data_IF_543949459847
#
_entry.id   IF_543949459847
#
_cell.length_a   1.000
_cell.length_b   1.000
_cell.length_c   1.000
_cell.angle_alpha   90.00
_cell.angle_beta   90.00
_cell.angle_gamma   90.00
#
_symmetry.space_group_name_H-M   'P 1'
#
loop_
_entity.id
_entity.type
_entity.pdbx_description
1 polymer ?
#
# COMPACT_ATOMS: atom_id res chain seq x y z
N UNK A 1 -4.08 -42.50 7.99
CA UNK A 1 -3.08 -42.22 7.86
C UNK A 1 -3.16 -41.36 6.09
N UNK A 2 -3.31 -40.41 5.96
CA UNK A 2 -3.70 -39.55 5.21
C UNK A 2 -2.53 -38.54 4.59
N UNK A 3 -1.30 -39.24 4.20
CA UNK A 3 -0.33 -38.31 3.58
C UNK A 3 -0.94 -37.62 1.63
N UNK A 4 -0.96 -36.46 2.40
CA UNK A 4 -1.97 -35.82 0.93
C UNK A 4 -1.63 -34.70 0.92
N UNK A 5 -0.94 -33.69 0.25
CA UNK A 5 -0.78 -32.52 0.00
C UNK A 5 0.03 -31.80 0.58
N UNK A 6 1.07 -31.99 1.15
CA UNK A 6 2.02 -31.07 1.47
C UNK A 6 3.29 -30.29 0.38
N UNK A 7 3.16 -30.61 -0.90
CA UNK A 7 3.33 -30.19 -1.78
C UNK A 7 3.01 -28.59 -2.61
N UNK A 8 2.04 -28.17 -1.56
CA UNK A 8 1.66 -27.47 -3.01
C UNK A 8 2.02 -25.54 -2.72
N UNK A 9 2.37 -25.31 -1.78
CA UNK A 9 2.40 -23.58 -1.05
C UNK A 9 3.44 -23.28 -1.97
N UNK A 10 4.83 -23.97 -1.41
CA UNK A 10 6.31 -23.81 -1.35
C UNK A 10 6.35 -23.33 -3.30
N UNK A 11 5.93 -24.91 -3.80
CA UNK A 11 5.86 -24.87 -5.41
C UNK A 11 5.11 -24.04 -6.02
N UNK A 12 3.83 -23.85 -5.46
CA UNK A 12 2.69 -22.81 -6.50
C UNK A 12 3.35 -21.34 -6.33
N UNK A 13 3.81 -20.57 -4.86
CA UNK A 13 4.47 -19.28 -5.04
C UNK A 13 5.76 -19.53 -5.83
N UNK A 14 6.59 -20.66 -5.90
CA UNK A 14 8.06 -20.55 -6.94
C UNK A 14 7.62 -19.87 -8.06
N UNK A 15 6.31 -19.60 -8.67
CA UNK A 15 6.36 -18.97 -9.94
C UNK A 15 6.27 -17.52 -9.97
N UNK A 16 5.81 -17.16 -8.58
CA UNK A 16 5.77 -15.61 -8.44
C UNK A 16 7.46 -14.55 -7.94
N UNK A 17 6.92 -13.52 -9.17
CA UNK A 17 8.25 -12.63 -9.32
C UNK A 17 8.72 -12.50 -7.55
N UNK A 18 9.94 -12.55 -6.89
CA UNK A 18 10.49 -11.33 -6.13
C UNK A 18 9.92 -10.18 -5.59
N UNK A 19 9.21 -9.40 -4.68
CA UNK A 19 8.81 -8.44 -4.93
C UNK A 19 10.20 -7.03 -4.04
N UNK A 20 10.79 -6.44 -5.07
CA UNK A 20 11.89 -5.98 -4.95
C UNK A 20 11.86 -4.46 -4.80
N UNK A 21 10.96 -4.00 -5.24
CA UNK A 21 10.64 -2.69 -4.69
C UNK A 21 8.82 -2.50 -4.97
N UNK A 22 8.48 -1.26 -4.67
CA UNK A 22 6.97 -0.77 -4.69
C UNK A 22 6.12 -0.77 -6.07
N UNK A 23 7.30 -0.53 -7.56
CA UNK A 23 6.34 -0.46 -8.34
C UNK A 23 5.15 -2.16 -8.65
N UNK A 24 6.00 -3.11 -8.46
CA UNK A 24 5.39 -4.57 -8.69
C UNK A 24 3.96 -5.12 -7.05
N UNK A 25 3.81 -3.82 -6.72
CA UNK A 25 3.14 -4.40 -5.12
C UNK A 25 1.69 -4.89 -5.51
N UNK A 26 1.10 -4.24 -6.63
CA UNK A 26 -0.13 -4.08 -6.22
C UNK A 26 -0.50 -5.90 -6.96
N UNK A 27 0.28 -6.21 -8.02
CA UNK A 27 -0.16 -7.50 -8.83
C UNK A 27 0.62 -8.50 -8.06
N UNK A 28 1.31 -8.24 -7.56
CA UNK A 28 2.56 -9.44 -6.52
C UNK A 28 1.38 -9.39 -5.11
N UNK A 29 1.02 -8.41 -4.47
CA UNK A 29 -0.13 -8.85 -3.25
C UNK A 29 -1.11 -9.63 -3.57
N UNK A 30 -1.70 -9.13 -5.35
CA UNK A 30 -3.11 -10.07 -5.82
C UNK A 30 -2.45 -11.88 -6.34
N UNK A 31 -1.74 -11.95 -6.60
CA UNK A 31 -1.47 -13.26 -6.73
C UNK A 31 -0.86 -13.88 -6.07
N UNK A 32 -0.36 -13.21 -4.76
CA UNK A 32 0.06 -14.01 -3.69
C UNK A 32 -0.91 -14.57 -3.18
N UNK A 33 -1.87 -13.75 -2.73
CA UNK A 33 -3.39 -14.18 -2.42
C UNK A 33 -4.15 -14.96 -2.87
N UNK A 34 -4.32 -14.85 -4.20
CA UNK A 34 -4.35 -15.70 -4.71
C UNK A 34 -3.89 -17.29 -4.85
N UNK A 35 -2.71 -17.56 -4.99
CA UNK A 35 -1.92 -18.66 -4.71
C UNK A 35 -2.03 -19.33 -2.91
N UNK A 36 -2.30 -18.05 -2.43
CA UNK A 36 -2.18 -18.28 -0.42
C UNK A 36 -3.82 -19.52 -0.58
N UNK A 37 -4.70 -18.84 -1.41
CA UNK A 37 -6.44 -19.27 -1.21
C UNK A 37 -6.28 -20.32 -1.82
N UNK A 38 -5.96 -20.59 -2.87
CA UNK A 38 -5.76 -21.93 -3.81
C UNK A 38 -4.75 -23.18 -3.26
N UNK A 39 -3.82 -22.44 -1.98
CA UNK A 39 -3.27 -23.68 -1.44
C UNK A 39 -3.84 -23.86 0.22
N UNK A 40 -4.77 -23.48 0.07
CA UNK A 40 -5.99 -23.32 1.79
C UNK A 40 -5.17 -22.70 2.87
N UNK A 41 -4.60 -21.56 3.07
CA UNK A 41 -4.30 -20.66 3.28
C UNK A 41 -5.34 -19.28 3.92
N UNK A 42 -6.28 -19.10 3.31
CA UNK A 42 -6.62 -18.13 2.61
C UNK A 42 -7.78 -17.40 4.26
N UNK A 43 -8.02 -18.67 4.55
CA UNK A 43 -8.70 -18.90 5.97
C UNK A 43 -7.90 -18.02 7.03
N UNK A 44 -6.62 -18.18 6.63
CA UNK A 44 -5.76 -17.47 8.26
C UNK A 44 -6.17 -16.05 7.67
N UNK A 45 -6.36 -15.19 6.66
CA UNK A 45 -6.20 -14.11 6.63
C UNK A 45 -8.17 -13.05 6.87
N UNK A 46 -8.76 -14.11 6.71
CA UNK A 46 -10.17 -13.74 7.09
C UNK A 46 -10.53 -14.20 8.58
N UNK A 47 -10.96 -15.86 8.74
CA UNK A 47 -11.72 -16.33 9.95
C UNK A 47 -10.89 -16.51 10.85
N UNK A 48 -9.68 -17.49 10.32
CA UNK A 48 -8.73 -17.49 11.36
C UNK A 48 -7.62 -16.74 11.42
N UNK A 49 -7.70 -15.65 11.21
CA UNK A 49 -6.90 -14.96 11.82
C UNK A 49 -5.91 -14.86 13.04
N UNK A 50 -7.01 -14.99 14.05
CA UNK A 50 -6.50 -14.92 15.65
C UNK A 50 -6.25 -16.73 15.79
N UNK A 51 -5.35 -16.80 16.91
CA UNK A 51 -5.19 -18.21 17.11
C UNK A 51 -7.07 -18.82 17.73
N UNK A 52 -7.01 -20.35 17.87
CA UNK A 52 -7.96 -20.85 18.33
C UNK A 52 -8.62 -20.57 19.87
N UNK A 53 -9.41 -20.44 20.27
CA UNK A 53 -10.53 -20.02 21.44
C UNK A 53 -10.42 -21.40 22.19
N UNK A 54 -10.08 -21.95 23.67
CA UNK A 54 -10.15 -22.98 23.88
C UNK A 54 -12.01 -23.50 24.22
N UNK A 55 -12.92 -22.38 24.66
CA UNK A 55 -14.32 -22.60 24.56
C UNK A 55 -14.59 -24.27 25.20
N UNK A 56 -15.28 -24.84 25.18
CA UNK A 56 -15.98 -26.20 25.09
C UNK A 56 -14.84 -27.38 25.25
N UNK A 57 -13.90 -27.00 24.25
CA UNK A 57 -12.83 -28.04 23.88
C UNK A 57 -12.02 -28.71 25.28
N UNK A 58 -12.24 -30.16 24.88
CA UNK A 58 -10.80 -30.72 26.09
C UNK A 58 -9.56 -29.95 26.28
N UNK A 59 -8.54 -29.86 27.01
CA UNK A 59 -7.26 -29.62 27.03
C UNK A 59 -6.30 -30.15 25.42
N UNK A 60 -6.58 -31.16 25.35
CA UNK A 60 -5.70 -31.96 24.40
C UNK A 60 -6.18 -31.46 23.30
N UNK A 61 -7.65 -31.27 22.75
CA UNK A 61 -7.95 -31.29 21.61
C UNK A 61 -7.87 -29.78 21.04
N UNK A 62 -8.03 -28.62 22.14
CA UNK A 62 -7.36 -27.35 22.15
C UNK A 62 -5.62 -27.48 21.79
N UNK A 63 -5.12 -28.12 22.45
CA UNK A 63 -3.86 -28.25 21.71
C UNK A 63 -3.08 -28.53 20.58
N UNK A 64 -4.10 -29.59 20.12
CA UNK A 64 -3.80 -30.20 19.01
C UNK A 64 -3.89 -29.16 17.85
N UNK A 65 -4.92 -28.49 17.84
CA UNK A 65 -5.93 -26.95 17.44
C UNK A 65 -4.71 -25.66 17.37
N UNK A 66 -4.55 -25.62 18.15
CA UNK A 66 -3.80 -24.39 18.40
C UNK A 66 -2.29 -24.64 17.79
N UNK A 67 -1.67 -25.94 18.10
CA UNK A 67 -0.33 -26.17 17.36
C UNK A 67 -0.47 -26.45 15.76
N UNK A 68 -1.96 -27.08 15.08
CA UNK A 68 -2.03 -26.92 13.81
C UNK A 68 -1.99 -25.42 13.24
N UNK A 69 -2.76 -24.79 13.76
CA UNK A 69 -2.82 -23.20 13.41
C UNK A 69 -1.49 -22.63 13.48
N UNK A 70 -0.90 -22.95 14.76
CA UNK A 70 0.69 -22.25 14.54
C UNK A 70 1.32 -22.84 13.57
N UNK A 71 1.57 -23.89 13.06
CA UNK A 71 2.14 -24.86 11.91
C UNK A 71 1.72 -24.02 10.87
N UNK A 72 0.37 -24.18 10.63
CA UNK A 72 -0.08 -23.21 9.60
C UNK A 72 0.23 -22.32 8.70
N UNK A 73 0.35 -21.47 10.13
CA UNK A 73 0.94 -19.87 10.17
C UNK A 73 2.52 -19.30 9.88
N UNK A 74 2.67 -20.49 10.86
CA UNK A 74 3.96 -20.25 10.29
C UNK A 74 4.77 -20.82 8.53
N UNK A 75 3.89 -22.01 7.92
CA UNK A 75 4.58 -22.63 6.72
C UNK A 75 3.77 -21.17 5.82
N UNK A 76 2.93 -20.44 6.41
CA UNK A 76 2.14 -19.29 5.46
C UNK A 76 3.19 -18.13 5.36
N UNK A 77 3.61 -17.46 6.56
CA UNK A 77 4.47 -17.03 7.19
C UNK A 77 6.20 -16.78 6.19
N UNK A 78 6.84 -18.25 5.98
CA UNK A 78 8.04 -18.20 5.49
C UNK A 78 7.73 -18.35 3.99
N UNK A 79 6.53 -18.52 3.28
CA UNK A 79 6.04 -18.71 2.42
C UNK A 79 6.23 -17.55 1.89
N UNK A 80 5.37 -16.78 2.48
CA UNK A 80 5.61 -14.81 2.05
C UNK A 80 7.05 -14.58 1.72
N UNK A 81 7.75 -14.65 3.24
CA UNK A 81 8.59 -13.95 3.68
C UNK A 81 9.94 -14.66 1.95
N UNK A 82 9.87 -15.85 1.59
CA UNK A 82 10.91 -16.45 0.72
C UNK A 82 10.55 -15.70 -0.56
N UNK A 83 9.24 -14.69 -1.14
CA UNK A 83 8.86 -13.95 -2.41
C UNK A 83 9.34 -12.51 -1.49
N UNK A 84 9.40 -11.93 -0.74
CA UNK A 84 10.16 -10.50 -0.98
C UNK A 84 11.36 -10.31 -0.55
N UNK A 85 11.96 -9.34 -1.03
CA UNK A 85 13.12 -8.47 -0.88
C UNK A 85 13.85 -8.59 0.54
N UNK A 86 15.63 -8.18 0.56
CA UNK A 86 15.94 -8.05 1.86
C UNK A 86 14.82 -6.89 2.81
N UNK A 87 15.37 -5.88 2.20
CA UNK A 87 14.81 -4.58 3.32
C UNK A 87 13.15 -5.04 3.70
N UNK A 88 12.34 -5.54 2.67
CA UNK A 88 10.77 -5.80 3.60
C UNK A 88 10.70 -7.20 4.61
N UNK A 89 11.62 -8.07 4.26
CA UNK A 89 11.74 -8.98 5.13
C UNK A 89 12.80 -8.78 6.43
N UNK A 90 13.48 -8.03 6.87
CA UNK A 90 13.56 -7.48 7.92
C UNK A 90 12.57 -6.96 8.49
N UNK A 91 11.46 -6.05 7.80
CA UNK A 91 10.94 -5.06 8.82
C UNK A 91 9.65 -6.61 8.96
N UNK A 92 9.89 -7.58 8.41
CA UNK A 92 8.37 -8.44 9.14
C UNK A 92 9.15 -9.37 9.95
N UNK A 93 10.24 -9.62 9.84
CA UNK A 93 11.26 -10.24 11.17
C UNK A 93 10.19 -10.41 12.32
N UNK A 94 10.20 -11.67 12.33
CA UNK A 94 9.26 -12.08 14.27
C UNK A 94 7.96 -11.60 14.09
N UNK A 95 7.35 -11.42 13.00
CA UNK A 95 5.90 -11.62 12.49
C UNK A 95 5.34 -12.79 12.56
N UNK A 96 4.99 -13.65 13.50
CA UNK A 96 4.67 -14.78 13.24
C UNK A 96 2.73 -15.04 12.82
N UNK A 97 2.30 -14.23 12.24
CA UNK A 97 0.87 -14.11 11.83
C UNK A 97 1.07 -13.58 10.44
N UNK A 98 0.39 -14.16 9.42
CA UNK A 98 0.33 -13.81 8.52
C UNK A 98 -0.20 -12.62 7.82
N UNK A 99 -1.53 -12.24 8.27
CA UNK A 99 -2.50 -11.23 8.29
C UNK A 99 -1.63 -9.89 8.89
N UNK A 100 -0.72 -9.85 9.95
CA UNK A 100 0.11 -8.73 10.13
C UNK A 100 1.54 -8.98 9.46
N UNK A 101 1.86 -10.15 8.41
CA UNK A 101 2.93 -9.66 7.61
C UNK A 101 2.67 -9.04 6.72
N UNK A 102 1.29 -9.25 5.73
CA UNK A 102 1.00 -8.46 4.47
C UNK A 102 0.62 -7.51 5.12
N UNK A 103 0.06 -6.43 6.05
CA UNK A 103 -0.25 -5.72 6.43
C UNK A 103 0.89 -4.80 7.00
N UNK A 104 2.06 -5.17 7.38
CA UNK A 104 3.08 -4.56 7.51
C UNK A 104 4.19 -4.12 5.66
N UNK A 105 3.83 -5.43 5.12
CA UNK A 105 4.21 -4.81 3.61
C UNK A 105 3.20 -4.22 2.63
N UNK A 106 2.09 -4.07 3.24
CA UNK A 106 1.33 -2.86 2.45
C UNK A 106 1.49 -1.82 2.73
N UNK A 107 2.01 -1.46 3.82
CA UNK A 107 2.84 -0.19 4.66
C UNK A 107 3.74 -0.17 3.88
N UNK A 108 4.81 -0.70 3.77
CA UNK A 108 5.98 -0.77 3.28
C UNK A 108 6.15 -0.53 1.39
N UNK A 109 5.64 -0.94 0.90
CA UNK A 109 5.19 -0.93 -0.61
C UNK A 109 4.59 -0.01 -1.18
N UNK A 110 2.98 0.20 -0.42
CA UNK A 110 1.95 1.37 -0.93
C UNK A 110 2.24 2.29 0.03
N UNK A 111 3.53 2.98 0.52
CA UNK A 111 3.24 4.43 1.15
C UNK A 111 4.03 5.41 -0.07
N UNK A 112 3.51 5.23 -0.75
CA UNK A 112 3.20 6.08 -1.95
C UNK A 112 2.48 6.11 -3.15
N UNK A 113 1.51 4.76 -3.15
CA UNK A 113 0.35 5.06 -4.31
C UNK A 113 -0.81 4.69 -4.12
N UNK A 114 -0.79 4.71 -2.98
CA UNK A 114 -2.91 5.24 -2.31
C UNK A 114 -3.11 6.73 -1.69
N UNK A 115 -1.82 7.39 -1.46
CA UNK A 115 -2.33 8.62 -0.93
C UNK A 115 -3.68 9.09 -1.97
N UNK A 116 -4.51 9.34 -1.24
CA UNK A 116 -5.51 10.01 -1.82
C UNK A 116 -6.14 10.64 -0.53
N UNK A 117 -7.53 11.60 -0.40
CA UNK A 117 -8.21 12.07 0.68
C UNK A 117 -9.01 11.20 1.03
N UNK A 118 -9.41 10.08 0.81
CA UNK A 118 -10.33 9.07 1.49
C UNK A 118 -9.28 8.61 2.70
N UNK A 119 -8.24 8.39 2.46
CA UNK A 119 -6.89 7.59 3.70
C UNK A 119 -6.12 8.52 4.52
N UNK A 120 -6.66 10.40 4.31
CA UNK A 120 -6.42 11.07 5.51
C UNK A 120 -7.46 11.84 6.07
N UNK A 121 -6.77 12.70 7.13
CA UNK A 121 -7.85 13.04 8.07
C UNK A 121 -8.84 14.64 7.23
N UNK A 122 -8.08 15.19 6.42
CA UNK A 122 -8.75 15.94 5.60
C UNK A 122 -7.38 16.67 4.42
N UNK A 123 -7.60 18.02 3.73
CA UNK A 123 -7.29 18.21 2.87
C UNK A 123 -6.06 18.47 3.06
N UNK A 124 -5.82 19.23 4.22
CA UNK A 124 -4.42 19.84 5.02
C UNK A 124 -3.32 18.26 5.03
N UNK A 125 -3.86 17.41 5.24
CA UNK A 125 -3.20 16.26 6.32
C UNK A 125 -3.01 15.44 4.63
N UNK A 126 -3.46 15.48 3.64
CA UNK A 126 -3.54 14.66 2.30
C UNK A 126 -2.22 15.63 1.71
N UNK A 127 -2.08 17.10 1.48
CA UNK A 127 -1.91 17.69 0.83
C UNK A 127 -0.21 17.70 1.59
N UNK A 128 0.06 17.37 3.01
CA UNK A 128 1.58 17.44 3.85
C UNK A 128 1.97 15.86 3.70
N UNK A 129 1.14 14.53 3.72
CA UNK A 129 1.61 13.41 2.94
C UNK A 129 2.27 13.48 1.91
N UNK A 130 1.48 13.81 0.86
CA UNK A 130 1.90 13.63 -0.51
C UNK A 130 3.97 14.55 -0.42
N UNK A 131 3.54 15.64 0.21
CA UNK A 131 5.00 16.48 0.32
C UNK A 131 6.03 15.31 0.86
N UNK A 132 5.45 15.14 2.14
CA UNK A 132 6.34 14.11 2.95
C UNK A 132 6.49 12.79 2.32
N UNK A 133 5.84 12.41 0.82
CA UNK A 133 6.15 11.28 0.21
C UNK A 133 7.43 11.60 -0.83
N UNK A 134 6.83 12.61 -1.50
CA UNK A 134 8.14 13.59 -2.07
C UNK A 134 9.37 13.35 -1.68
N UNK A 135 9.33 14.04 -0.22
CA UNK A 135 10.80 14.32 0.07
C UNK A 135 11.46 13.14 0.36
N UNK A 136 10.59 11.52 0.76
CA UNK A 136 11.24 10.47 1.50
C UNK A 136 11.64 10.17 0.01
N UNK A 137 10.83 9.99 -0.97
CA UNK A 137 11.74 9.69 -2.27
C UNK A 137 13.25 10.31 -2.57
N UNK A 138 13.14 11.81 -2.93
CA UNK A 138 14.18 12.42 -3.01
C UNK A 138 15.19 11.94 -2.00
N UNK A 139 15.44 11.54 -0.78
CA UNK A 139 16.06 11.06 0.16
C UNK A 139 16.56 9.76 -0.39
N UNK A 140 15.63 8.88 -0.59
CA UNK A 140 16.22 7.49 -1.23
C UNK A 140 17.40 7.69 -2.19
N UNK A 141 16.87 8.48 -3.70
CA UNK A 141 17.45 8.59 -4.56
C UNK A 141 17.40 10.37 -4.74
N UNK A 142 18.68 10.87 -4.86
CA UNK A 142 18.79 12.42 -5.43
C UNK A 142 17.95 12.70 -7.00
N UNK A 143 18.07 11.81 -7.63
CA UNK A 143 17.97 11.70 -9.09
C UNK A 143 16.31 11.68 -9.28
N UNK A 144 15.30 10.92 -8.42
CA UNK A 144 13.57 10.89 -8.37
C UNK A 144 13.48 12.04 -7.74
N UNK A 145 13.72 13.05 -8.63
CA UNK A 145 13.03 14.28 -8.13
C UNK A 145 11.70 14.21 -8.75
N UNK A 146 10.62 14.59 -7.75
CA UNK A 146 9.35 15.15 -8.15
C UNK A 146 8.93 16.18 -8.43
N UNK A 147 8.71 16.91 -9.34
CA UNK A 147 8.56 17.90 -9.88
C UNK A 147 6.81 18.85 -9.20
N UNK A 148 6.84 19.70 -8.90
CA UNK A 148 5.46 20.15 -8.47
C UNK A 148 4.55 19.87 -9.06
N UNK A 149 4.59 20.18 -11.08
CA UNK A 149 3.38 19.31 -11.57
C UNK A 149 2.81 18.22 -11.33
N UNK A 150 3.86 16.79 -11.26
CA UNK A 150 3.79 15.89 -10.81
C UNK A 150 3.50 15.86 -9.84
N UNK A 151 3.13 16.60 -8.49
CA UNK A 151 2.44 16.76 -7.29
C UNK A 151 1.28 17.12 -7.03
N UNK A 152 1.49 18.02 -8.22
CA UNK A 152 -0.04 19.05 -8.14
C UNK A 152 -1.14 17.42 -8.52
N UNK A 153 -0.81 17.35 -9.88
CA UNK A 153 -1.81 16.19 -11.07
C UNK A 153 -2.09 15.16 -9.68
N UNK A 154 -0.92 14.47 -8.66
CA UNK A 154 -1.19 13.78 -7.90
C UNK A 154 -2.60 13.91 -7.00
N UNK A 155 -2.18 15.26 -6.03
CA UNK A 155 -3.09 16.01 -5.19
C UNK A 155 -4.59 15.99 -5.67
N UNK A 156 -4.48 16.58 -6.94
CA UNK A 156 -5.89 16.92 -7.54
C UNK A 156 -6.64 16.02 -8.19
N UNK A 157 -6.13 14.47 -8.42
CA UNK A 157 -6.36 13.37 -8.78
C UNK A 157 -6.86 12.52 -7.62
N UNK A 158 -6.62 12.82 -6.41
CA UNK A 158 -6.17 12.09 -5.26
C UNK A 158 -7.95 12.76 -4.42
N UNK A 159 -8.13 13.66 -4.22
CA UNK A 159 -9.21 14.79 -4.10
C UNK A 159 -10.46 13.56 -4.24
N UNK A 160 -10.46 12.94 -4.85
CA UNK A 160 -11.40 12.16 -5.35
C UNK A 160 -12.97 12.79 -5.76
N UNK A 161 -14.28 11.80 -5.88
CA UNK A 161 -15.22 12.22 -6.79
C UNK A 161 -16.11 13.41 -6.56
N UNK A 162 -16.20 14.06 -5.01
CA UNK A 162 -16.82 15.08 -3.88
C UNK A 162 -15.52 15.85 -4.55
N UNK A 163 -15.00 16.00 -5.09
CA UNK A 163 -14.21 17.49 -5.63
C UNK A 163 -14.60 18.15 -7.12
N UNK A 164 -15.41 17.03 -7.82
CA UNK A 164 -15.35 17.22 -9.39
C UNK A 164 -15.44 18.15 -9.39
N UNK A 165 -16.78 18.99 -9.28
CA UNK A 165 -16.91 20.86 -9.64
C UNK A 165 -15.95 21.70 -9.23
N UNK A 166 -15.16 21.58 -8.24
CA UNK A 166 -13.89 22.47 -7.62
C UNK A 166 -13.11 22.12 -8.68
N UNK A 167 -12.70 20.87 -9.20
CA UNK A 167 -11.56 20.50 -9.70
C UNK A 167 -12.00 21.27 -11.52
N UNK A 168 -12.84 20.79 -12.19
CA UNK A 168 -13.39 21.91 -13.11
C UNK A 168 -13.14 23.10 -13.04
N UNK A 169 -13.74 23.76 -11.79
CA UNK A 169 -13.40 25.22 -12.22
C UNK A 169 -11.96 25.82 -11.94
N UNK A 170 -11.11 25.18 -11.16
CA UNK A 170 -10.16 25.06 -10.63
C UNK A 170 -9.23 25.01 -12.08
N UNK A 171 -9.11 24.18 -12.52
CA UNK A 171 -8.52 23.89 -13.75
C UNK A 171 -8.73 24.82 -15.22
N UNK A 172 -9.78 25.92 -14.91
CA UNK A 172 -10.20 26.66 -16.19
C UNK A 172 -9.60 27.86 -15.31
N UNK A 173 -9.22 28.02 -14.08
CA UNK A 173 -8.71 29.15 -13.74
C UNK A 173 -7.09 29.03 -13.37
N UNK A 174 -6.41 27.85 -13.33
CA UNK A 174 -4.86 27.94 -12.64
C UNK A 174 -4.51 27.00 -13.83
N UNK A 175 -3.10 27.36 -13.75
CA UNK A 175 -2.25 26.94 -14.67
C UNK A 175 -1.46 25.93 -14.34
N UNK A 176 -1.39 24.56 -14.53
CA UNK A 176 -0.23 23.56 -13.97
C UNK A 176 0.80 24.03 -14.45
N UNK A 177 1.53 24.36 -15.69
CA UNK A 177 2.60 24.82 -15.67
C UNK A 177 2.33 26.22 -15.98
N UNK A 178 4.10 26.61 -15.71
CA UNK A 178 4.35 28.30 -16.41
C UNK A 178 4.08 28.41 -17.53
N UNK A 179 3.33 30.01 -17.71
CA UNK A 179 3.29 30.46 -19.63
C UNK A 179 4.25 30.97 -19.63
N UNK A 180 4.98 30.83 -20.77
CA UNK A 180 6.35 31.45 -21.26
C UNK A 180 5.99 32.25 -22.86
N UNK A 181 6.83 33.35 -22.64
CA UNK A 181 7.08 34.13 -24.07
C UNK A 181 7.68 33.45 -24.74
N UNK A 182 7.61 33.20 -26.01
CA UNK A 182 8.54 33.57 -27.10
C UNK A 182 10.04 33.28 -26.86
N UNK A 183 10.76 34.24 -25.90
CA UNK A 183 11.98 34.04 -25.49
C UNK A 183 12.51 33.08 -24.54
N UNK A 184 11.61 32.23 -23.67
CA UNK A 184 11.44 31.45 -22.67
C UNK A 184 10.89 32.21 -21.32
N UNK A 185 10.40 33.34 -21.28
CA UNK A 185 10.90 33.89 -20.13
C UNK A 185 9.29 33.50 -19.50
N UNK A 186 9.15 33.21 -18.33
CA UNK A 186 7.92 33.04 -17.46
C UNK A 186 7.41 34.12 -17.65
N UNK A 187 5.84 34.12 -17.97
CA UNK A 187 5.45 35.63 -17.98
C UNK A 187 4.25 35.07 -16.64
N UNK A 188 4.02 34.01 -16.71
CA UNK A 188 2.65 33.64 -15.73
C UNK A 188 3.22 32.34 -14.64
N UNK A 189 2.93 32.32 -13.55
CA UNK A 189 3.85 30.91 -12.80
C UNK A 189 2.45 30.12 -12.88
N UNK A 190 3.11 28.76 -12.67
CA UNK A 190 2.73 27.41 -12.17
C UNK A 190 2.14 28.17 -10.61
N UNK A 191 0.54 27.25 -10.61
CA UNK A 191 -0.47 27.34 -9.29
C UNK A 191 0.49 26.25 -8.44
N UNK A 192 0.69 26.50 -7.04
CA UNK A 192 1.92 25.84 -6.52
C UNK A 192 1.02 25.01 -5.23
N UNK A 193 1.81 23.95 -4.82
CA UNK A 193 0.54 22.35 -4.14
C UNK A 193 -0.08 23.68 -2.81
N UNK A 194 0.55 24.60 -2.60
CA UNK A 194 -0.12 25.29 -1.11
C UNK A 194 -0.91 26.06 -1.62
N UNK A 195 -1.15 26.66 -2.96
CA UNK A 195 -2.35 27.03 -3.32
C UNK A 195 -3.58 26.62 -3.52
N UNK A 196 -3.41 25.11 -4.44
CA UNK A 196 -4.38 24.15 -4.87
C UNK A 196 -4.76 23.41 -3.43
N UNK A 197 -4.16 23.63 -2.35
CA UNK A 197 -4.42 23.10 -1.00
C UNK A 197 -5.29 24.09 0.08
N UNK A 198 -4.84 25.27 -0.44
CA UNK A 198 -5.83 26.44 0.53
C UNK A 198 -7.21 26.41 -0.82
N UNK A 199 -7.28 26.60 -1.98
CA UNK A 199 -8.67 26.07 -2.04
C UNK A 199 -8.89 25.10 -2.15
N UNK A 200 -8.94 24.00 -1.96
CA UNK A 200 -9.87 22.28 -1.47
C UNK A 200 -10.24 22.48 0.12
N UNK A 201 -9.18 23.20 0.51
CA UNK A 201 -9.32 23.13 2.15
C UNK A 201 -10.98 24.24 1.96
N UNK A 202 -11.07 25.21 1.11
CA UNK A 202 -12.12 26.11 1.34
C UNK A 202 -13.13 25.36 0.94
N UNK A 203 -13.26 24.36 -0.28
CA UNK A 203 -14.51 23.70 -0.68
C UNK A 203 -14.90 22.71 0.53
N UNK A 204 -14.22 22.02 0.94
CA UNK A 204 -14.30 21.11 2.29
C UNK A 204 -14.90 21.97 3.19
N UNK A 205 -14.88 22.49 3.43
CA UNK A 205 -15.66 23.94 4.80
C UNK A 205 -17.42 24.53 3.73
N UNK A 206 -17.29 24.35 2.28
CA UNK A 206 -18.31 25.21 1.67
C UNK A 206 -19.79 24.49 2.10
#
# INVERSE_FOLDING_TARGET
MSEGKDLSLSGNLSGVAKLESSGGWINWNEEVRDLLALSGYGDLLERERGPPVQGNLSEVVFEEKLDAWHQRQARACEAVRYRIGFRPKQEVQGLNNLANILKTLDQHFNQGQQLALDNCENVSDFSRQLRKTRDQILQLDETSQIGEPQLMDKFLNGLGPKYHVFLSAFLQSHSLLPERNLEGIIIKAATTIEEATGAAEHEEHS
#
